data_IF_105208972899
#
_entry.id   IF_105208972899
#
_cell.length_a   1.000
_cell.length_b   1.000
_cell.length_c   1.000
_cell.angle_alpha   90.00
_cell.angle_beta   90.00
_cell.angle_gamma   90.00
#
_symmetry.space_group_name_H-M   'P 1'
#
loop_
_entity.id
_entity.type
_entity.pdbx_description
1 polymer ?
#
# COMPACT_ATOMS: atom_id res chain seq x y z
N UNK A 1 7.25 -12.56 -10.74
CA UNK A 1 7.79 -11.69 -9.24
C UNK A 1 6.35 -11.36 -8.85
N UNK A 2 6.52 -11.42 -7.53
CA UNK A 2 5.39 -11.43 -6.63
C UNK A 2 5.43 -9.81 -6.67
N UNK A 3 3.54 -9.19 -6.66
CA UNK A 3 3.41 -7.98 -6.81
C UNK A 3 3.77 -7.24 -5.31
N UNK A 4 4.35 -6.36 -4.72
CA UNK A 4 4.56 -5.19 -3.49
C UNK A 4 2.86 -4.63 -3.58
N UNK A 5 3.02 -4.26 -2.13
CA UNK A 5 1.66 -4.33 -1.31
C UNK A 5 2.73 -2.83 -0.42
N UNK A 6 2.73 -1.51 -1.44
CA UNK A 6 3.09 -0.78 -0.89
C UNK A 6 2.16 0.66 0.61
N UNK A 7 2.53 0.45 1.67
CA UNK A 7 1.69 1.26 2.58
C UNK A 7 2.19 2.69 2.87
N UNK A 8 1.74 3.26 2.16
CA UNK A 8 2.23 5.30 2.85
C UNK A 8 1.36 5.16 4.34
N UNK A 9 2.02 5.51 5.10
CA UNK A 9 1.64 6.17 6.27
C UNK A 9 2.66 7.37 7.05
N UNK A 10 1.59 7.82 7.90
CA UNK A 10 2.17 8.84 8.53
C UNK A 10 2.55 8.25 10.04
N UNK A 11 3.40 9.28 11.00
CA UNK A 11 3.87 8.84 12.43
C UNK A 11 2.61 9.88 13.38
N UNK A 12 2.10 10.50 12.61
CA UNK A 12 0.98 10.85 12.99
C UNK A 12 -0.59 10.51 13.34
N UNK A 13 -0.51 9.19 12.69
CA UNK A 13 -1.31 8.52 12.36
C UNK A 13 -1.46 7.16 13.30
N UNK A 14 -2.41 7.97 14.93
CA UNK A 14 -2.64 7.26 15.96
C UNK A 14 -3.18 5.46 15.70
N UNK A 15 -3.80 5.34 14.18
CA UNK A 15 -4.71 4.29 13.71
C UNK A 15 -3.58 3.18 13.13
N UNK A 16 -2.56 3.66 12.76
CA UNK A 16 -1.72 3.12 11.42
C UNK A 16 -0.80 2.19 12.46
N UNK A 17 -0.24 2.48 14.11
CA UNK A 17 0.14 1.69 14.70
C UNK A 17 -0.44 0.33 15.17
N UNK A 18 -1.92 0.25 15.08
CA UNK A 18 -2.82 -0.19 15.81
C UNK A 18 -2.99 -1.26 14.99
N UNK A 19 -3.07 -1.30 13.60
CA UNK A 19 -3.01 -2.34 11.88
C UNK A 19 -2.21 -2.43 11.60
N UNK A 20 -1.09 -2.24 11.41
CA UNK A 20 0.44 -2.61 10.87
C UNK A 20 0.79 -4.25 10.81
N UNK A 21 0.68 -4.55 12.23
CA UNK A 21 0.65 -6.17 12.45
C UNK A 21 0.20 -7.04 11.46
N UNK A 22 -1.43 -6.97 11.24
CA UNK A 22 -1.77 -7.60 10.17
C UNK A 22 -1.94 -7.14 9.00
N UNK A 23 -1.54 -5.85 8.84
CA UNK A 23 -1.29 -5.34 7.28
C UNK A 23 -0.04 -6.26 6.38
N UNK A 24 0.98 -6.35 6.87
CA UNK A 24 2.05 -7.27 6.63
C UNK A 24 1.76 -8.56 6.65
N UNK A 25 0.95 -9.06 7.66
CA UNK A 25 0.88 -10.63 7.69
C UNK A 25 -0.45 -11.02 6.55
N UNK A 26 -1.48 -9.94 6.18
CA UNK A 26 -2.12 -10.35 5.01
C UNK A 26 -1.48 -10.16 3.84
N UNK A 27 -0.72 -9.33 3.82
CA UNK A 27 0.13 -9.42 2.24
C UNK A 27 0.90 -10.27 1.90
N UNK A 28 1.65 -11.03 3.34
CA UNK A 28 2.84 -12.28 2.78
C UNK A 28 1.36 -13.36 2.56
N UNK A 29 0.31 -13.46 3.62
CA UNK A 29 -0.63 -14.54 3.34
C UNK A 29 -0.96 -14.86 1.78
N UNK A 30 -1.29 -13.60 0.83
CA UNK A 30 -1.67 -13.42 -0.23
C UNK A 30 -0.72 -13.76 -1.22
N UNK A 31 0.55 -13.74 -0.75
CA UNK A 31 1.86 -13.59 -1.86
C UNK A 31 2.38 -12.05 -2.33
N UNK A 32 2.25 -11.72 -1.25
CA UNK A 32 2.57 -10.19 -2.21
C UNK A 32 4.32 -10.07 -1.07
N UNK A 33 4.78 -9.26 -1.47
CA UNK A 33 5.87 -7.95 -0.80
C UNK A 33 5.56 -7.09 -0.19
N UNK A 34 5.65 -6.69 1.42
CA UNK A 34 5.31 -5.70 2.21
C UNK A 34 6.11 -5.26 2.13
N UNK A 35 5.65 -3.81 1.56
CA UNK A 35 6.53 -2.39 2.11
C UNK A 35 6.09 -1.21 2.74
N UNK A 36 6.88 -1.42 4.27
CA UNK A 36 6.39 0.09 4.73
C UNK A 36 6.24 0.97 4.77
N UNK A 37 6.30 2.23 4.01
CA UNK A 37 6.77 3.46 3.53
C UNK A 37 5.77 4.92 4.78
N UNK A 38 6.76 5.23 5.84
CA UNK A 38 6.91 6.18 6.65
C UNK A 38 6.45 7.63 6.07
N UNK A 39 6.32 8.31 5.68
CA UNK A 39 6.40 9.85 5.32
C UNK A 39 7.43 10.35 6.01
N UNK A 40 7.51 9.94 7.44
CA UNK A 40 8.96 10.18 7.66
C UNK A 40 10.32 9.90 7.75
N UNK A 41 10.14 8.65 7.25
CA UNK A 41 11.54 7.88 6.58
C UNK A 41 11.71 8.50 5.12
N UNK A 42 12.81 9.52 5.22
CA UNK A 42 12.82 10.29 3.82
C UNK A 42 13.35 8.91 2.87
N UNK A 43 14.08 8.46 3.30
CA UNK A 43 15.34 7.33 2.49
C UNK A 43 14.06 6.19 1.90
N UNK A 44 13.39 5.74 2.88
CA UNK A 44 12.48 4.80 1.77
C UNK A 44 11.22 5.56 1.36
N UNK A 45 10.89 6.80 1.84
CA UNK A 45 9.80 7.47 1.12
C UNK A 45 10.28 7.76 -0.81
N UNK A 46 11.59 8.38 -0.62
CA UNK A 46 12.05 9.06 -2.08
C UNK A 46 12.20 7.64 -2.73
N UNK A 47 12.50 6.90 -2.33
CA UNK A 47 12.36 5.15 -3.42
C UNK A 47 11.02 4.67 -3.86
N UNK A 48 10.30 5.20 -3.23
CA UNK A 48 8.58 4.72 -3.95
C UNK A 48 7.75 6.14 -3.80
N UNK A 49 8.24 7.36 -3.91
CA UNK A 49 7.32 8.20 -3.66
C UNK A 49 7.11 8.75 -5.31
N UNK A 50 7.34 8.20 -6.51
CA UNK A 50 7.28 7.73 -7.69
C UNK A 50 5.88 7.53 -7.93
N UNK A 51 5.49 5.83 -7.20
CA UNK A 51 4.29 5.65 -7.47
C UNK A 51 3.63 6.06 -6.96
N UNK A 52 3.87 6.80 -5.60
CA UNK A 52 2.63 7.87 -4.69
C UNK A 52 2.23 9.04 -5.79
N UNK A 53 2.90 9.58 -6.30
CA UNK A 53 2.74 10.59 -7.43
C UNK A 53 2.32 10.22 -8.99
N UNK A 54 2.27 9.53 -9.05
CA UNK A 54 1.68 8.68 -10.27
C UNK A 54 0.21 8.42 -9.85
N UNK A 55 -0.27 7.94 -8.99
CA UNK A 55 -1.47 7.99 -8.58
C UNK A 55 -2.31 9.28 -7.94
N UNK A 56 -1.45 9.77 -7.19
CA UNK A 56 -1.82 11.25 -6.18
C UNK A 56 -0.81 12.38 -6.87
N UNK A 57 -0.81 12.87 -8.31
CA UNK A 57 0.13 14.34 -8.42
C UNK A 57 0.06 15.21 -7.26
N UNK A 58 -1.27 15.50 -6.57
CA UNK A 58 -1.48 16.63 -5.96
C UNK A 58 -1.44 16.41 -4.39
N UNK A 59 -1.85 14.83 -3.99
CA UNK A 59 -2.16 14.47 -2.82
C UNK A 59 -3.05 14.46 -2.52
N UNK A 60 -3.82 15.28 -2.77
CA UNK A 60 -5.90 15.96 -2.57
C UNK A 60 -6.52 14.85 -2.20
N UNK A 61 -6.27 13.64 -2.60
CA UNK A 61 -7.58 12.57 -2.36
C UNK A 61 -6.58 11.23 -2.00
N UNK A 62 -5.69 11.64 -1.10
CA UNK A 62 -5.01 10.91 -0.35
C UNK A 62 -5.66 10.21 1.39
N UNK A 63 -6.23 9.09 1.55
CA UNK A 63 -6.61 8.59 2.78
C UNK A 63 -5.55 8.04 3.57
N UNK A 64 -5.38 8.09 4.65
CA UNK A 64 -4.40 7.53 5.40
C UNK A 64 -4.80 6.42 6.49
N UNK A 65 -3.83 5.03 6.38
CA UNK A 65 -3.29 4.05 5.10
C UNK A 65 -3.70 4.82 4.12
N UNK A 66 -2.63 4.97 2.95
CA UNK A 66 -2.64 4.60 1.85
C UNK A 66 -2.03 3.11 1.40
N UNK A 67 -2.51 1.96 0.28
CA UNK A 67 -1.77 1.06 -0.13
C UNK A 67 -2.04 1.17 -1.23
N UNK A 68 -0.81 1.00 -1.80
CA UNK A 68 -0.60 1.09 -3.40
C UNK A 68 -0.23 -0.53 -3.78
N UNK A 69 -1.01 -1.45 -4.58
CA UNK A 69 -0.38 -2.62 -5.07
C UNK A 69 0.04 -2.52 -6.57
N UNK A 70 1.50 -3.21 -6.36
CA UNK A 70 2.61 -2.24 -7.80
C UNK A 70 3.27 -3.93 -7.91
N UNK A 71 3.33 -3.81 -9.24
CA UNK A 71 4.67 -4.93 -9.93
C UNK A 71 5.47 -4.05 -10.25
N UNK A 72 6.78 -4.77 -10.04
CA UNK A 72 7.97 -3.95 -10.30
C UNK A 72 8.59 -2.57 -9.82
N UNK A 73 8.63 -2.21 -8.45
CA UNK A 73 8.51 -1.02 -7.37
C UNK A 73 9.30 -0.29 -8.11
N UNK A 74 10.69 -1.27 -8.19
CA UNK A 74 12.15 -0.35 -8.18
C UNK A 74 12.18 0.72 -9.58
N UNK A 75 12.00 -1.07 -10.28
CA UNK A 75 12.34 -0.42 -12.07
C UNK A 75 10.76 0.04 -12.61
N UNK A 76 10.44 -0.20 -13.66
CA UNK A 76 8.79 0.02 -14.69
C UNK A 76 8.24 -0.41 -14.35
N UNK A 77 7.63 0.61 -12.90
CA UNK A 77 6.12 0.06 -12.12
C UNK A 77 4.96 0.21 -12.57
N UNK A 78 4.28 -0.70 -12.43
CA UNK A 78 2.70 -0.83 -12.71
C UNK A 78 1.45 -1.17 -11.34
N UNK A 79 0.87 0.02 -11.18
CA UNK A 79 0.33 -0.08 -10.40
C UNK A 79 -1.47 -1.04 -11.07
N UNK A 80 -1.66 -2.20 -9.73
CA UNK A 80 -2.66 -2.65 -9.79
C UNK A 80 -4.08 -2.23 -9.18
N UNK A 81 -3.91 -1.61 -8.12
CA UNK A 81 -5.28 -1.15 -7.49
C UNK A 81 -4.47 -0.41 -5.91
N UNK A 82 -5.36 0.08 -5.62
CA UNK A 82 -5.21 0.82 -4.55
C UNK A 82 -6.24 0.18 -3.36
N UNK A 83 -5.69 0.81 -2.09
CA UNK A 83 -6.84 0.59 -0.83
C UNK A 83 -6.44 1.65 -0.05
N UNK A 84 -7.61 2.16 0.67
CA UNK A 84 -7.27 3.48 1.34
C UNK A 84 -7.93 3.26 2.63
N UNK A 85 -7.54 4.28 4.05
CA UNK A 85 -7.84 4.23 5.00
C UNK A 85 -7.32 2.95 5.68
N UNK A 86 -8.12 2.57 7.25
CA UNK A 86 -7.53 1.48 7.67
C UNK A 86 -8.95 0.31 8.00
N UNK A 87 -8.88 -0.74 7.33
CA UNK A 87 -10.22 -1.74 7.07
C UNK A 87 -9.95 -2.86 8.34
N UNK A 88 -10.49 -3.41 8.98
CA UNK A 88 -11.00 -4.82 9.95
C UNK A 88 -9.77 -5.58 9.18
N UNK A 89 -9.37 -6.29 9.56
CA UNK A 89 -8.40 -7.44 9.06
C UNK A 89 -9.13 -8.44 7.65
N UNK A 90 -10.59 -8.91 7.65
CA UNK A 90 -11.75 -9.62 7.07
C UNK A 90 -11.47 -8.53 5.57
N UNK A 91 -12.03 -6.99 6.11
CA UNK A 91 -11.89 -6.03 4.81
C UNK A 91 -11.33 -6.06 3.98
N UNK A 92 -9.83 -6.06 4.69
CA UNK A 92 -8.54 -5.31 4.06
C UNK A 92 -8.33 -6.66 3.11
N UNK A 93 -8.33 -7.86 3.60
CA UNK A 93 -8.07 -8.99 3.10
C UNK A 93 -9.42 -8.95 2.21
N UNK A 94 -9.90 -9.08 1.68
CA UNK A 94 -11.33 -9.56 0.62
C UNK A 94 -10.94 -7.88 -0.26
N UNK A 95 -10.78 -6.66 0.16
CA UNK A 95 -10.43 -5.49 -0.97
C UNK A 95 -9.19 -5.78 -1.49
N UNK A 96 -8.08 -6.46 -1.19
CA UNK A 96 -7.00 -6.62 -1.97
C UNK A 96 -6.57 -7.89 -2.50
N UNK A 97 -8.29 -8.88 -2.71
CA UNK A 97 -8.06 -10.05 -3.17
C UNK A 97 -8.97 -9.31 -4.54
N UNK A 98 -10.01 -8.49 -4.49
CA UNK A 98 -10.35 -7.55 -5.68
C UNK A 98 -9.36 -7.14 -6.19
N UNK A 99 -8.08 -6.61 -5.86
CA UNK A 99 -7.41 -5.80 -7.04
C UNK A 99 -6.70 -6.81 -7.78
N UNK A 100 -6.41 -8.43 -6.99
CA UNK A 100 -5.82 -9.44 -7.94
C UNK A 100 -7.11 -9.81 -8.40
N UNK A 101 -8.63 -10.00 -8.56
CA UNK A 101 -9.43 -10.95 -9.30
C UNK A 101 -9.37 -10.06 -10.64
N UNK A 102 -9.00 -11.44 -11.59
CA UNK A 102 -9.48 -11.31 -13.06
C UNK A 102 -10.77 -10.89 -13.10
N UNK A 103 -10.89 -9.38 -13.79
CA UNK A 103 -12.27 -8.80 -14.68
C UNK A 103 -12.70 -9.67 -15.23
N UNK A 104 -13.79 -10.12 -14.86
CA UNK A 104 -14.79 -10.57 -15.33
C UNK A 104 -14.89 -10.08 -17.16
#
# INVERSE_FOLDING_TARGET
>A
MNPSLIKFSSEDCGICHKMAFYDQKVAEELGFDFVDVKMQDTATYRKYRKILLAQYPDKAEMGWPTYLLCESPEGDFKILGEVKGGHPKGEFRERLQELIAPTP
#
